data_IF_461741272919
#
_entry.id   IF_461741272919
#
_cell.length_a   1.000
_cell.length_b   1.000
_cell.length_c   1.000
_cell.angle_alpha   90.00
_cell.angle_beta   90.00
_cell.angle_gamma   90.00
#
_symmetry.space_group_name_H-M   'P 1'
#
loop_
_entity.id
_entity.type
_entity.pdbx_description
1 polymer ?
#
# COMPACT_ATOMS: atom_id res chain seq x y z
N UNK A 1 -13.20 1.97 -21.73
CA UNK A 1 -13.06 0.97 -21.55
C UNK A 1 -11.90 0.76 -21.64
N UNK A 2 -11.12 0.08 -20.76
CA UNK A 2 -9.81 0.20 -20.49
C UNK A 2 -9.99 -1.57 -20.65
N UNK A 3 -8.90 -1.54 -21.83
CA UNK A 3 -8.12 -3.24 -22.32
C UNK A 3 -6.96 -3.88 -21.70
N UNK A 4 -7.35 -4.95 -20.67
CA UNK A 4 -6.20 -5.63 -20.18
C UNK A 4 -5.22 -6.50 -21.34
N UNK A 5 -4.12 -5.64 -21.00
CA UNK A 5 -2.76 -6.64 -21.64
C UNK A 5 -1.82 -6.90 -20.79
N UNK A 6 -1.77 -8.19 -20.62
CA UNK A 6 -0.61 -8.98 -20.13
C UNK A 6 0.07 -9.38 -21.10
N UNK A 7 2.09 -8.92 -21.05
CA UNK A 7 2.61 -9.93 -20.46
C UNK A 7 3.75 -9.58 -20.63
N UNK A 8 5.02 -10.17 -19.54
CA UNK A 8 6.40 -10.70 -19.72
C UNK A 8 7.44 -9.19 -19.70
N UNK A 9 7.60 -8.46 -18.76
CA UNK A 9 9.50 -8.07 -19.39
C UNK A 9 10.12 -7.73 -17.75
N UNK A 10 9.24 -7.84 -16.14
CA UNK A 10 10.31 -7.64 -15.59
C UNK A 10 10.10 -9.28 -14.80
N UNK A 11 11.36 -9.32 -14.56
CA UNK A 11 11.48 -11.23 -13.91
C UNK A 11 12.65 -11.06 -13.13
N UNK A 12 12.93 -11.11 -12.36
CA UNK A 12 14.53 -11.51 -11.81
C UNK A 12 14.12 -12.41 -9.77
N UNK A 13 13.13 -12.32 -9.22
CA UNK A 13 12.52 -12.87 -8.20
C UNK A 13 11.25 -13.05 -7.83
N UNK A 14 11.27 -14.30 -6.98
CA UNK A 14 9.67 -15.01 -6.93
C UNK A 14 8.93 -14.24 -5.67
N UNK A 15 9.56 -12.30 -5.17
CA UNK A 15 8.95 -11.93 -4.06
C UNK A 15 8.98 -10.51 -5.11
N UNK A 16 9.52 -10.15 -6.57
CA UNK A 16 9.31 -8.92 -6.98
C UNK A 16 7.71 -8.56 -8.02
N UNK A 17 7.05 -8.64 -7.05
CA UNK A 17 5.66 -8.39 -8.00
C UNK A 17 5.46 -6.64 -7.48
N UNK A 18 6.41 -5.83 -8.85
CA UNK A 18 5.65 -4.43 -8.69
C UNK A 18 4.31 -4.44 -9.10
N UNK A 19 3.54 -4.41 -8.53
CA UNK A 19 2.21 -3.93 -8.72
C UNK A 19 2.16 -2.69 -9.63
N UNK A 20 0.79 -2.77 -10.49
CA UNK A 20 0.67 -1.09 -10.93
C UNK A 20 -0.86 -0.59 -10.38
N UNK A 21 -0.53 0.41 -10.65
CA UNK A 21 -1.65 1.16 -9.56
C UNK A 21 -2.04 2.29 -10.88
N UNK A 22 -3.44 2.28 -10.22
CA UNK A 22 -4.16 2.93 -11.30
C UNK A 22 -4.48 4.18 -10.48
N UNK A 23 -4.40 5.78 -10.17
CA UNK A 23 -5.11 6.89 -8.89
C UNK A 23 -5.92 7.30 -10.19
N UNK A 24 -7.08 7.41 -9.03
CA UNK A 24 -7.88 8.08 -9.67
C UNK A 24 -8.21 9.54 -8.31
N UNK A 25 -9.28 10.50 -9.00
CA UNK A 25 -9.88 11.44 -7.73
C UNK A 25 -11.12 10.17 -7.12
N UNK A 26 -11.16 11.38 -6.06
CA UNK A 26 -11.99 10.42 -4.71
C UNK A 26 -13.12 10.38 -4.87
N UNK A 27 -14.31 9.71 -4.70
CA UNK A 27 -15.08 9.13 -5.06
C UNK A 27 -16.27 8.78 -4.29
N UNK A 28 -18.03 9.18 -4.13
CA UNK A 28 -18.73 9.33 -2.92
C UNK A 28 -18.93 7.95 -3.12
N UNK A 29 -19.22 6.91 -2.29
CA UNK A 29 -20.08 5.43 -1.94
C UNK A 29 -18.98 4.55 -1.92
N UNK A 30 -19.25 3.12 -1.56
CA UNK A 30 -18.41 2.06 -1.92
C UNK A 30 -17.56 1.61 -2.74
N UNK A 31 -16.53 1.19 -2.65
CA UNK A 31 -15.90 1.02 -4.29
C UNK A 31 -16.31 -0.29 -4.73
N UNK A 32 -16.00 -0.94 -5.62
CA UNK A 32 -16.51 -1.74 -6.48
C UNK A 32 -16.51 -3.17 -5.68
N UNK A 33 -17.91 -3.67 -5.63
CA UNK A 33 -18.25 -4.57 -4.79
C UNK A 33 -17.99 -6.14 -5.06
N UNK A 34 -17.74 -7.10 -4.02
CA UNK A 34 -17.40 -8.05 -3.72
C UNK A 34 -17.92 -9.12 -4.69
N UNK A 35 -18.44 -8.81 -5.67
CA UNK A 35 -19.15 -10.10 -6.28
C UNK A 35 -18.56 -11.51 -6.75
N UNK A 36 -17.11 -11.25 -6.90
CA UNK A 36 -16.45 -12.46 -7.11
C UNK A 36 -15.31 -12.90 -6.12
N UNK A 37 -15.22 -12.53 -4.94
CA UNK A 37 -14.50 -12.52 -3.60
C UNK A 37 -13.73 -11.74 -3.16
N UNK A 38 -13.10 -12.13 -2.06
CA UNK A 38 -12.25 -10.90 -1.31
C UNK A 38 -10.79 -11.36 -1.95
N UNK A 39 -10.23 -9.86 -2.34
CA UNK A 39 -9.12 -9.45 -2.61
C UNK A 39 -7.81 -9.47 -1.55
N UNK A 40 -7.07 -9.63 -0.75
CA UNK A 40 -6.38 -9.16 0.43
C UNK A 40 -5.37 -8.57 0.41
N UNK A 41 -5.35 -7.63 1.59
CA UNK A 41 -3.53 -7.60 1.37
C UNK A 41 -3.89 -5.48 2.15
N UNK A 42 -3.49 -4.79 3.05
CA UNK A 42 -4.10 -3.67 3.32
C UNK A 42 -2.69 -3.33 3.13
N UNK A 43 -1.67 -3.46 2.53
CA UNK A 43 -0.64 -2.32 2.29
C UNK A 43 -0.21 -3.41 1.12
N UNK A 44 1.08 -2.58 0.48
CA UNK A 44 2.16 -2.95 -0.65
C UNK A 44 2.93 -1.49 -1.59
N UNK A 45 3.76 -1.89 -2.34
CA UNK A 45 4.63 -1.21 -3.44
C UNK A 45 3.60 -1.31 -4.48
N UNK A 46 4.12 -0.44 -5.33
CA UNK A 46 3.84 -0.15 -7.35
C UNK A 46 4.30 1.24 -7.79
N UNK A 47 4.06 0.79 -9.19
CA UNK A 47 4.79 1.86 -10.05
C UNK A 47 3.32 2.58 -10.39
N UNK A 48 2.77 3.53 -10.83
CA UNK A 48 1.66 4.21 -10.90
C UNK A 48 1.43 4.23 -12.38
N UNK A 49 0.84 2.97 -12.85
CA UNK A 49 0.55 2.93 -14.40
C UNK A 49 -0.40 3.74 -15.23
N UNK A 50 -1.88 4.37 -14.45
CA UNK A 50 -2.46 5.24 -15.25
C UNK A 50 -2.81 6.33 -14.23
N UNK A 51 -2.71 7.30 -14.59
CA UNK A 51 -3.69 8.56 -13.37
C UNK A 51 -4.94 8.74 -14.22
N UNK A 52 -5.96 9.03 -13.54
CA UNK A 52 -6.99 9.73 -13.74
C UNK A 52 -7.84 10.98 -14.15
N UNK A 53 -8.03 11.15 -15.20
CA UNK A 53 -8.35 12.97 -15.13
C UNK A 53 -8.79 13.40 -13.84
N UNK A 54 -7.88 14.65 -13.99
CA UNK A 54 -7.56 15.42 -13.26
C UNK A 54 -6.76 15.70 -12.06
N UNK A 55 -6.38 14.54 -11.98
CA UNK A 55 -5.28 13.79 -10.92
C UNK A 55 -3.47 14.47 -11.42
N UNK A 56 -3.25 15.50 -10.52
CA UNK A 56 -2.01 15.91 -11.08
C UNK A 56 -0.51 15.85 -9.63
N UNK A 57 -0.80 15.03 -8.66
CA UNK A 57 0.09 14.63 -7.96
C UNK A 57 0.99 14.03 -8.19
N UNK A 58 0.91 13.49 -9.21
CA UNK A 58 1.06 11.74 -9.69
C UNK A 58 1.53 11.66 -11.06
N UNK A 59 2.49 10.65 -11.92
CA UNK A 59 3.13 10.75 -13.00
C UNK A 59 3.04 9.10 -13.01
N UNK A 60 3.29 8.45 -14.27
CA UNK A 60 3.15 7.44 -15.05
C UNK A 60 4.82 6.70 -14.41
N UNK A 61 5.42 5.64 -14.16
CA UNK A 61 6.46 4.94 -13.90
C UNK A 61 6.93 5.69 -12.00
N UNK A 62 5.90 6.26 -11.55
CA UNK A 62 6.39 7.20 -10.29
C UNK A 62 5.85 5.38 -9.36
N UNK A 63 6.92 5.45 -8.37
CA UNK A 63 7.43 4.94 -6.86
C UNK A 63 5.53 5.10 -6.32
N UNK A 64 4.88 4.39 -5.44
CA UNK A 64 4.34 5.00 -5.15
C UNK A 64 4.05 3.32 -3.84
N UNK A 65 2.99 3.62 -2.89
CA UNK A 65 2.65 3.13 -1.72
C UNK A 65 1.05 3.72 -1.67
N UNK A 66 0.13 2.38 -1.69
CA UNK A 66 -1.20 2.71 -1.20
C UNK A 66 -1.45 2.10 0.32
N UNK A 67 -2.01 3.17 1.04
CA UNK A 67 -2.67 3.00 2.29
C UNK A 67 -3.89 2.64 2.02
N UNK A 68 -4.49 0.87 1.80
CA UNK A 68 -5.62 0.74 1.75
C UNK A 68 -6.53 0.03 2.51
N UNK A 69 -5.94 0.65 3.93
CA UNK A 69 -6.72 0.10 5.46
C UNK A 69 -7.83 0.99 5.61
N UNK A 70 -8.72 1.51 5.34
CA UNK A 70 -9.72 2.34 5.15
C UNK A 70 -10.78 2.25 3.97
N UNK A 71 -9.94 1.59 3.18
CA UNK A 71 -10.81 0.92 2.20
C UNK A 71 -11.25 -0.38 2.02
N UNK A 72 -10.24 -1.03 2.86
CA UNK A 72 -10.80 -2.52 3.31
C UNK A 72 -11.58 -2.38 4.77
N UNK A 73 -11.48 -1.65 5.29
CA UNK A 73 -12.58 -1.26 6.72
C UNK A 73 -13.93 -1.32 5.82
N UNK A 74 -14.37 0.01 5.14
CA UNK A 74 -15.27 0.19 4.06
C UNK A 74 -15.92 -0.59 3.15
N UNK A 75 -15.24 -1.03 2.37
CA UNK A 75 -15.95 -1.86 1.14
C UNK A 75 -15.21 -3.60 1.37
N UNK A 76 -14.74 -3.97 1.76
CA UNK A 76 -14.14 -5.55 2.42
C UNK A 76 -13.64 -6.02 1.07
N UNK A 77 -13.18 -5.45 -0.04
CA UNK A 77 -12.67 -6.17 -1.28
C UNK A 77 -11.68 -5.88 -2.25
N UNK A 78 -10.73 -4.70 -2.10
CA UNK A 78 -9.89 -4.39 -2.95
C UNK A 78 -8.84 -4.58 -2.38
N UNK A 79 -7.80 -5.49 -2.10
CA UNK A 79 -6.56 -5.05 -0.68
C UNK A 79 -5.26 -5.23 -2.13
N UNK A 80 -4.26 -5.25 -1.53
CA UNK A 80 -3.00 -4.61 -2.45
C UNK A 80 -2.23 -6.32 -3.41
N UNK A 81 -3.04 -7.09 -2.61
CA UNK A 81 -2.88 -8.82 -3.21
C UNK A 81 -3.18 -9.14 -4.74
N UNK A 82 -3.04 -8.40 -5.34
CA UNK A 82 -3.11 -8.06 -7.09
C UNK A 82 -2.23 -7.74 -7.87
N UNK A 83 -2.03 -8.16 -9.36
CA UNK A 83 -1.19 -7.23 -10.40
C UNK A 83 -1.70 -5.70 -10.06
N UNK A 84 -2.94 -5.37 -10.66
CA UNK A 84 -3.19 -4.02 -10.65
C UNK A 84 -3.95 -3.52 -9.24
N UNK A 85 -4.31 -2.31 -8.81
CA UNK A 85 -5.35 -2.12 -8.09
C UNK A 85 -5.20 -0.30 -8.15
N UNK A 86 -6.93 -0.41 -8.46
CA UNK A 86 -6.99 1.53 -8.63
C UNK A 86 -7.47 1.49 -7.08
N UNK A 87 -6.83 3.10 -6.52
CA UNK A 87 -6.98 3.81 -5.52
C UNK A 87 -7.08 5.44 -5.73
N UNK A 88 -7.88 5.95 -4.71
CA UNK A 88 -7.91 6.95 -5.01
C UNK A 88 -6.55 7.91 -4.37
N UNK A 89 -6.71 9.41 -5.08
CA UNK A 89 -5.82 9.80 -5.19
C UNK A 89 -5.16 10.51 -3.41
N UNK A 90 -5.62 10.24 -2.67
CA UNK A 90 -5.81 10.71 -0.67
C UNK A 90 -5.30 9.15 -0.20
N UNK A 91 -5.06 7.94 -1.14
CA UNK A 91 -5.12 7.02 -0.53
C UNK A 91 -3.78 6.59 -1.09
N UNK A 92 -3.01 7.64 -1.63
CA UNK A 92 -1.66 6.98 -2.05
C UNK A 92 -0.54 7.99 -1.80
N UNK A 93 0.70 7.71 -1.75
CA UNK A 93 1.55 8.36 -1.49
C UNK A 93 2.87 8.01 -2.17
N UNK A 94 3.59 8.83 -2.75
CA UNK A 94 5.07 8.88 -3.34
C UNK A 94 5.66 8.12 -2.52
N UNK A 95 7.10 7.81 -2.91
CA UNK A 95 8.19 6.65 -1.67
C UNK A 95 9.22 7.82 -2.95
N UNK A 96 10.08 7.55 -2.09
CA UNK A 96 11.76 7.95 -2.27
C UNK A 96 12.62 6.80 -3.14
N UNK A 97 13.34 7.45 -3.98
CA UNK A 97 14.46 5.92 -4.58
C UNK A 97 15.35 5.66 -3.48
N UNK A 98 15.64 6.04 -2.98
CA UNK A 98 16.22 5.68 -1.17
C UNK A 98 16.05 4.83 -0.83
N UNK A 99 14.45 4.63 -0.34
CA UNK A 99 14.20 3.63 -0.06
C UNK A 99 13.74 2.04 -0.87
N UNK A 100 14.52 0.64 -0.34
CA UNK A 100 14.33 0.24 -1.17
C UNK A 100 12.92 -1.03 -1.35
N UNK A 101 12.29 -1.60 -2.43
CA UNK A 101 11.13 -1.87 -2.57
C UNK A 101 10.75 -2.67 -1.48
N UNK A 102 11.13 -3.55 -1.16
CA UNK A 102 10.60 -4.78 0.24
C UNK A 102 9.97 -3.71 1.44
N UNK A 103 11.20 -2.48 1.29
CA UNK A 103 10.74 -1.67 2.60
C UNK A 103 9.53 -1.29 2.26
N UNK A 104 9.64 -0.24 0.96
CA UNK A 104 8.58 0.59 0.96
C UNK A 104 7.03 -0.62 0.87
N UNK A 105 7.17 -1.83 0.39
CA UNK A 105 5.83 -2.61 0.64
C UNK A 105 4.93 -2.80 1.71
N UNK A 106 5.85 -2.82 2.81
CA UNK A 106 5.39 -2.72 4.05
C UNK A 106 5.72 -1.22 5.15
N UNK A 107 5.43 -0.33 4.47
CA UNK A 107 5.41 0.92 5.35
C UNK A 107 4.17 1.37 6.38
N UNK A 108 3.20 0.73 6.09
CA UNK A 108 1.52 1.01 6.53
C UNK A 108 1.49 0.55 7.77
N UNK A 109 1.34 -1.03 7.39
CA UNK A 109 0.65 -1.56 8.75
C UNK A 109 1.63 -1.81 9.43
N UNK A 110 2.77 -2.20 9.83
CA UNK A 110 3.81 -2.30 11.11
C UNK A 110 4.51 -1.18 11.29
N UNK A 111 4.99 -0.31 10.69
CA UNK A 111 6.03 0.33 11.29
C UNK A 111 4.48 1.77 11.82
N UNK A 112 3.44 2.05 11.62
CA UNK A 112 2.90 2.93 11.77
C UNK A 112 2.45 2.58 13.00
N UNK A 113 1.65 0.99 13.02
CA UNK A 113 1.29 0.14 14.98
C UNK A 113 2.44 0.38 15.76
N UNK A 114 4.05 0.36 15.22
CA UNK A 114 5.36 0.55 16.06
C UNK A 114 5.16 1.81 16.72
N UNK A 115 5.02 2.22 16.14
CA UNK A 115 5.12 4.13 16.43
C UNK A 115 3.79 4.36 17.03
N UNK A 116 2.61 4.45 16.71
CA UNK A 116 1.51 4.52 17.71
C UNK A 116 1.75 3.89 19.34
N UNK A 117 1.85 2.61 19.01
CA UNK A 117 2.63 1.59 20.91
C UNK A 117 3.46 2.28 21.32
N UNK A 118 4.76 3.14 20.88
CA UNK A 118 5.69 3.72 21.48
C UNK A 118 5.35 5.15 21.90
N UNK A 119 4.21 5.74 20.83
CA UNK A 119 3.34 7.44 21.62
C UNK A 119 2.59 6.84 22.69
N UNK A 120 1.96 5.70 22.49
CA UNK A 120 0.73 5.32 23.87
C UNK A 120 1.36 4.86 24.49
N UNK A 121 2.88 4.24 24.97
CA UNK A 121 3.22 3.90 26.20
C UNK A 121 3.92 5.18 26.40
N UNK A 122 4.29 5.94 25.85
CA UNK A 122 5.13 7.20 25.96
C UNK A 122 5.92 7.33 27.55
N UNK A 123 6.63 5.85 27.27
CA UNK A 123 8.02 5.72 28.04
C UNK A 123 8.92 6.65 28.45
N UNK A 124 9.32 7.34 30.02
CA UNK A 124 9.80 8.44 29.93
C UNK A 124 11.52 8.14 29.59
N UNK A 125 11.94 9.49 28.94
CA UNK A 125 13.13 9.37 28.57
C UNK A 125 14.58 8.64 29.76
N UNK A 126 15.14 7.54 29.45
CA UNK A 126 15.62 6.55 30.00
C UNK A 126 15.10 5.02 30.73
N UNK A 127 14.05 5.37 30.83
CA UNK A 127 13.21 3.93 30.56
C UNK A 127 13.02 2.69 29.85
N UNK A 128 12.83 1.37 30.79
CA UNK A 128 13.17 0.25 29.33
C UNK A 128 11.98 0.13 28.67
N UNK A 129 11.57 -0.49 27.70
CA UNK A 129 10.30 -1.16 26.84
C UNK A 129 10.47 -2.22 26.91
N UNK A 130 9.76 -3.44 27.00
CA UNK A 130 10.17 -4.98 27.20
C UNK A 130 8.86 -5.12 25.61
N UNK A 131 9.41 -5.27 24.63
CA UNK A 131 8.65 -5.82 23.33
C UNK A 131 8.62 -7.81 23.36
N UNK A 132 7.73 -8.29 23.83
CA UNK A 132 7.76 -9.84 23.67
C UNK A 132 7.35 -10.24 21.85
N UNK A 133 8.01 -11.13 21.99
CA UNK A 133 8.49 -11.81 20.10
C UNK A 133 8.36 -10.64 18.86
N UNK A 134 9.67 -9.81 19.66
CA UNK A 134 10.13 -8.64 18.34
C UNK A 134 11.24 -9.18 17.25
N UNK A 135 10.74 -10.11 16.85
CA UNK A 135 11.64 -10.91 15.66
C UNK A 135 10.48 -10.61 14.35
N UNK A 136 9.59 -9.74 14.71
CA UNK A 136 8.66 -9.41 13.41
C UNK A 136 8.80 -8.36 12.94
N UNK A 137 8.12 -7.87 11.41
CA UNK A 137 8.61 -6.39 10.90
C UNK A 137 7.83 -5.39 12.31
N UNK A 138 7.01 -5.57 13.08
CA UNK A 138 6.57 -4.46 14.30
C UNK A 138 7.66 -4.46 14.46
N UNK A 139 8.64 -5.49 15.29
CA UNK A 139 9.91 -5.59 16.33
C UNK A 139 11.04 -4.97 15.67
N UNK A 140 11.39 -4.92 14.75
CA UNK A 140 12.51 -4.54 13.56
C UNK A 140 12.54 -3.15 13.31
#
# INVERSE_FOLDING_TARGET
>A
MARALKMSQVCGDPYEVVRLIHVEKPKPGPGPGTENGVIPGTEGFGLVEEVGEGVTGFSIGQRVVPCLYAKYLSTGTQGAWQDYVVVQEEEVYAISDSISDETAAQLVANPWTAYVLLKTIAAPKGEYVISTAAGSVVGR
#
